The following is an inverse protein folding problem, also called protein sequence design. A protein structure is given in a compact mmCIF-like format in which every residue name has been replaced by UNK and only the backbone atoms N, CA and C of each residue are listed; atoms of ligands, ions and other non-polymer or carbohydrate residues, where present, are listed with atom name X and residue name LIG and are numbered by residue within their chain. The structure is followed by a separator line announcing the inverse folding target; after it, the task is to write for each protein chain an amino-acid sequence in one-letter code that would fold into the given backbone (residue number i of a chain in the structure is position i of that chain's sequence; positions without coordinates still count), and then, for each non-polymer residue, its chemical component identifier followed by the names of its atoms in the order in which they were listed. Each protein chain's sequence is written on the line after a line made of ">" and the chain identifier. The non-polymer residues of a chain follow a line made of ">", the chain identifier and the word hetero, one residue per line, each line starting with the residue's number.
data_IF_246564479417
#
_entry.id   IF_246564479417
#
_cell.length_a   1.000
_cell.length_b   1.000
_cell.length_c   1.000
_cell.angle_alpha   90.00
_cell.angle_beta   90.00
_cell.angle_gamma   90.00
#
_symmetry.space_group_name_H-M   'P 1'
#
loop_
_entity.id
_entity.type
_entity.pdbx_description
1 polymer ?
#
# COMPACT_ATOMS: atom_id res chain seq x y z
N UNK A 1 -8.50 -12.49 9.95
CA UNK A 1 -8.04 -11.53 10.43
C UNK A 1 -8.37 -10.62 8.93
N UNK A 2 -8.55 -9.19 8.87
CA UNK A 2 -9.12 -8.24 7.89
C UNK A 2 -8.05 -7.99 7.57
N UNK A 3 -8.41 -7.22 6.03
CA UNK A 3 -6.98 -6.54 5.28
C UNK A 3 -7.34 -5.57 4.28
N UNK A 4 -6.87 -4.35 4.47
CA UNK A 4 -7.48 -3.15 2.95
C UNK A 4 -6.03 -2.58 2.58
N UNK A 5 -6.20 -2.62 0.77
CA UNK A 5 -5.25 -1.64 0.26
C UNK A 5 -5.77 -0.65 0.12
N UNK A 6 -5.70 0.03 0.16
CA UNK A 6 -5.64 1.27 -0.18
C UNK A 6 -4.91 2.08 -1.17
N UNK A 7 -4.83 2.83 -2.63
CA UNK A 7 -4.66 3.21 -4.01
C UNK A 7 -4.66 4.67 -4.47
N UNK A 8 -4.01 5.26 -4.81
CA UNK A 8 -4.37 6.01 -5.60
C UNK A 8 -3.21 5.85 -6.73
N UNK A 9 -4.06 5.95 -7.97
CA UNK A 9 -3.60 5.55 -9.24
C UNK A 9 -3.57 6.89 -9.86
N UNK A 10 -2.70 7.16 -11.41
CA UNK A 10 -2.65 7.84 -12.53
C UNK A 10 -3.24 7.64 -13.67
N UNK A 11 -2.23 6.39 -14.03
CA UNK A 11 -1.75 5.83 -14.99
C UNK A 11 -2.79 4.25 -14.82
N UNK A 12 -3.39 3.92 -13.79
CA UNK A 12 -3.51 2.58 -13.71
C UNK A 12 -2.15 1.42 -13.24
N UNK A 13 -1.23 1.84 -13.04
CA UNK A 13 -0.07 1.04 -12.89
C UNK A 13 0.19 0.96 -10.82
N UNK A 14 0.11 1.73 -10.10
CA UNK A 14 -0.75 1.56 -8.73
C UNK A 14 -1.67 0.40 -8.61
N UNK A 15 -2.44 0.79 -9.22
CA UNK A 15 -3.52 -0.04 -9.45
C UNK A 15 -3.83 -1.62 -9.53
N UNK A 16 -2.53 -2.17 -10.23
CA UNK A 16 -2.25 -3.14 -10.96
C UNK A 16 -1.73 -4.14 -9.85
N UNK A 17 -0.53 -3.15 -9.35
CA UNK A 17 0.10 -3.65 -8.26
C UNK A 17 -0.40 -3.42 -6.74
N UNK A 18 -1.71 -2.75 -6.20
CA UNK A 18 -2.76 -3.13 -5.28
C UNK A 18 -3.22 -4.31 -4.94
N UNK A 19 -3.88 -4.47 -6.44
CA UNK A 19 -4.76 -5.21 -6.66
C UNK A 19 -3.67 -7.03 -6.80
N UNK A 20 -2.58 -6.99 -7.50
CA UNK A 20 -1.68 -8.21 -7.27
C UNK A 20 -1.07 -8.05 -5.68
N UNK A 21 -1.19 -7.65 -4.61
CA UNK A 21 -1.16 -7.35 -3.32
C UNK A 21 -2.17 -8.00 -2.99
N UNK A 22 -3.36 -7.66 -3.20
CA UNK A 22 -4.29 -7.97 -2.44
C UNK A 22 -5.00 -9.59 -2.60
N UNK A 23 -4.25 -10.09 -4.02
CA UNK A 23 -4.38 -11.33 -4.51
C UNK A 23 -3.32 -12.10 -3.43
N UNK A 24 -2.26 -11.50 -3.28
CA UNK A 24 -1.32 -12.47 -2.67
C UNK A 24 -1.45 -12.75 -0.86
N UNK A 25 -2.00 -11.43 -0.34
CA UNK A 25 -2.64 -11.57 0.75
C UNK A 25 -3.62 -12.81 0.95
N UNK A 26 -4.82 -12.63 -0.16
CA UNK A 26 -5.54 -13.76 0.06
C UNK A 26 -5.09 -15.40 -0.54
N UNK A 27 -4.12 -15.50 -1.00
CA UNK A 27 -3.61 -16.65 -0.83
C UNK A 27 -2.61 -17.07 0.18
N UNK A 28 -2.57 -16.03 1.36
CA UNK A 28 -1.79 -16.75 2.36
C UNK A 28 -2.98 -17.34 3.11
N UNK A 29 -2.64 -19.07 3.52
CA UNK A 29 -3.73 -19.67 3.54
C UNK A 29 -4.03 -19.70 5.72
N UNK A 30 -3.15 -18.54 5.74
CA UNK A 30 -3.32 -18.96 7.45
C UNK A 30 -4.78 -17.78 8.40
N UNK A 31 -5.82 -17.81 7.54
CA UNK A 31 -7.13 -17.21 8.50
C UNK A 31 -7.33 -15.56 8.09
N UNK A 32 -6.69 -15.57 7.10
CA UNK A 32 -7.36 -14.08 6.19
C UNK A 32 -8.66 -14.52 5.49
N UNK A 33 -9.48 -13.34 6.36
CA UNK A 33 -10.84 -13.81 5.95
C UNK A 33 -11.37 -12.64 4.97
N UNK A 34 -10.78 -11.57 4.54
CA UNK A 34 -11.54 -10.65 4.36
C UNK A 34 -10.05 -9.81 3.91
N UNK A 35 -10.21 -9.45 2.32
CA UNK A 35 -9.33 -8.88 1.77
C UNK A 35 -9.83 -7.68 0.65
N UNK A 36 -9.82 -6.56 1.04
CA UNK A 36 -10.15 -5.06 0.14
C UNK A 36 -9.13 -4.06 -0.79
N UNK A 37 -9.55 -3.86 -1.49
CA UNK A 37 -8.45 -3.53 -2.22
C UNK A 37 -9.50 -2.05 -3.09
N UNK A 38 -9.28 -1.20 -2.72
CA UNK A 38 -9.66 0.20 -2.99
C UNK A 38 -9.06 1.48 -3.19
N UNK A 39 -9.40 2.19 -4.38
CA UNK A 39 -9.13 3.49 -5.00
C UNK A 39 -10.06 4.48 -3.51
N UNK A 40 -8.41 5.35 -3.34
CA UNK A 40 -8.95 6.11 -2.08
C UNK A 40 -10.10 7.33 -2.55
N UNK A 41 -10.14 7.36 -4.13
CA UNK A 41 -11.06 8.10 -4.67
C UNK A 41 -12.64 8.01 -4.35
N UNK A 42 -13.16 6.60 -3.91
CA UNK A 42 -14.20 6.03 -4.00
C UNK A 42 -14.18 5.59 -2.33
N UNK A 43 -13.66 6.02 -1.81
CA UNK A 43 -13.81 5.81 -0.24
C UNK A 43 -14.68 6.89 0.13
N UNK A 44 -16.27 6.82 0.38
CA UNK A 44 -16.46 7.55 0.93
C UNK A 44 -16.51 8.16 2.66
N UNK A 45 -16.56 6.98 3.23
CA UNK A 45 -16.67 7.10 4.75
C UNK A 45 -15.29 6.04 5.54
N UNK A 46 -14.25 7.27 5.07
CA UNK A 46 -12.90 6.30 6.23
C UNK A 46 -12.65 6.50 7.18
N UNK A 47 -13.28 7.17 8.07
CA UNK A 47 -13.13 7.47 9.66
C UNK A 47 -13.39 6.37 10.57
N UNK A 48 -14.45 5.58 9.94
CA UNK A 48 -14.78 4.58 11.52
C UNK A 48 -14.56 3.25 10.56
N UNK A 49 -14.26 3.16 9.68
CA UNK A 49 -13.51 1.35 9.16
C UNK A 49 -12.42 1.13 9.20
N UNK A 50 -11.46 1.97 9.18
CA UNK A 50 -10.01 1.56 9.68
C UNK A 50 -9.46 0.68 10.44
N UNK A 51 -10.59 0.89 12.08
CA UNK A 51 -9.96 0.64 12.99
C UNK A 51 -10.54 -1.24 12.60
N UNK A 52 -11.21 -1.58 12.30
CA UNK A 52 -11.70 -3.32 11.39
C UNK A 52 -10.44 -3.77 11.32
N UNK A 53 -9.61 -3.25 10.01
CA UNK A 53 -8.40 -4.02 9.90
C UNK A 53 -7.53 -4.43 10.53
N UNK A 54 -7.17 -5.60 10.39
CA UNK A 54 -5.30 -5.80 11.03
C UNK A 54 -4.12 -5.61 10.63
N UNK A 55 -4.51 -5.26 9.07
CA UNK A 55 -3.56 -4.57 7.69
C UNK A 55 -4.10 -3.54 7.65
N UNK A 56 -3.15 -2.80 7.41
CA UNK A 56 -3.93 -1.74 6.11
C UNK A 56 -2.51 -1.65 5.33
N UNK A 57 -2.44 -1.61 4.00
CA UNK A 57 -1.82 -1.51 3.10
C UNK A 57 -1.86 0.14 2.34
N UNK A 58 -0.91 0.95 2.26
CA UNK A 58 -1.11 1.91 1.42
C UNK A 58 -0.49 2.28 0.07
N UNK A 59 -0.70 2.78 -1.00
CA UNK A 59 0.13 2.62 -2.22
C UNK A 59 -0.31 3.85 -3.34
N UNK A 60 0.83 4.33 -3.52
CA UNK A 60 0.68 5.40 -4.91
C UNK A 60 1.62 5.79 -5.33
N UNK A 61 1.39 6.44 -6.85
CA UNK A 61 2.97 6.95 -7.32
C UNK A 61 3.64 7.93 -6.89
N UNK A 62 5.17 7.64 -7.09
CA UNK A 62 5.75 9.03 -6.23
C UNK A 62 5.50 10.20 -7.16
N UNK A 63 5.25 11.13 -6.69
CA UNK A 63 4.79 12.43 -7.39
C UNK A 63 5.92 13.62 -6.78
N UNK A 64 6.86 14.13 -7.70
CA UNK A 64 7.49 15.56 -7.55
C UNK A 64 8.29 14.75 -6.00
N UNK A 65 8.43 13.52 -5.81
CA UNK A 65 9.99 12.86 -5.18
C UNK A 65 8.99 12.64 -4.22
N UNK A 66 7.84 12.79 -3.60
CA UNK A 66 6.90 12.14 -2.56
C UNK A 66 5.23 11.60 -2.83
N UNK A 67 4.46 11.06 -1.69
CA UNK A 67 3.42 11.17 -2.09
C UNK A 67 2.35 12.35 -3.11
N UNK A 68 1.25 11.94 -3.95
CA UNK A 68 0.24 12.80 -4.43
C UNK A 68 -0.45 13.41 -3.08
N UNK A 69 -0.94 14.60 -3.59
CA UNK A 69 -2.09 15.03 -2.66
C UNK A 69 -3.04 14.43 -2.15
N UNK A 70 -4.08 13.50 -2.53
CA UNK A 70 -4.93 12.57 -2.17
C UNK A 70 -4.10 11.77 -1.42
N UNK A 71 -3.23 11.27 -0.91
CA UNK A 71 -2.46 10.57 -0.03
C UNK A 71 -2.90 11.53 1.12
N UNK A 72 -1.88 12.44 0.68
CA UNK A 72 -1.63 13.70 2.30
C UNK A 72 -2.48 14.08 2.78
N UNK A 73 -4.12 14.10 1.88
CA UNK A 73 -5.46 14.41 2.29
C UNK A 73 -5.76 13.24 2.95
N UNK A 74 -5.82 12.09 2.69
CA UNK A 74 -6.39 11.24 3.81
C UNK A 74 -5.54 10.97 4.93
N UNK A 75 -4.20 11.06 5.04
CA UNK A 75 -3.36 11.34 6.36
C UNK A 75 -3.82 12.05 7.18
N UNK A 76 -4.52 13.79 6.57
CA UNK A 76 -4.74 14.05 7.29
C UNK A 76 -5.81 14.18 7.51
N UNK A 77 -6.81 13.59 7.05
CA UNK A 77 -8.34 12.77 8.01
C UNK A 77 -8.24 11.92 8.88
N UNK A 78 -7.29 11.30 8.70
CA UNK A 78 -6.62 10.11 9.67
C UNK A 78 -6.51 10.93 11.13
N UNK A 79 -5.78 12.13 10.66
CA UNK A 79 -5.42 12.88 12.45
C UNK A 79 -6.45 12.72 13.44
N UNK A 80 -6.17 11.84 14.71
CA UNK A 80 -6.56 11.82 15.57
C UNK A 80 -7.40 10.43 15.69
N UNK A 81 -7.53 9.55 14.85
CA UNK A 81 -7.68 8.28 14.63
C UNK A 81 -6.35 7.14 14.82
N UNK A 82 -6.86 6.84 16.23
CA UNK A 82 -5.73 5.65 16.76
C UNK A 82 -6.13 4.94 15.98
N UNK A 83 -4.84 4.28 15.16
CA UNK A 83 -4.36 2.52 14.57
C UNK A 83 -3.37 1.61 15.60
N UNK A 84 -3.82 1.93 16.77
CA UNK A 84 -2.48 1.43 17.82
C UNK A 84 -3.03 0.31 17.92
N UNK A 85 -1.86 -1.18 17.85
CA UNK A 85 -1.99 -2.46 17.61
C UNK A 85 -2.69 -3.08 16.27
N UNK A 86 -2.77 -2.37 15.18
CA UNK A 86 -2.99 -2.41 13.80
C UNK A 86 -1.25 -2.52 12.98
N UNK A 87 -1.32 -3.14 11.92
CA UNK A 87 -0.23 -3.35 10.86
C UNK A 87 -0.48 -2.71 9.93
N UNK A 88 0.69 -1.95 9.18
CA UNK A 88 0.67 -0.83 8.17
C UNK A 88 2.16 -1.23 7.33
N UNK A 89 1.96 -1.51 5.85
CA UNK A 89 2.83 -1.48 5.07
C UNK A 89 2.77 -0.57 3.93
N UNK A 90 3.82 -0.18 3.18
CA UNK A 90 3.66 0.82 2.12
C UNK A 90 4.16 0.63 1.28
N UNK A 91 3.28 1.01 -0.18
CA UNK A 91 4.16 0.92 -1.28
C UNK A 91 3.78 1.74 -2.52
N UNK A 92 5.22 1.90 -3.25
CA UNK A 92 5.00 2.83 -4.52
C UNK A 92 5.29 2.57 -6.02
N UNK A 93 4.55 3.24 -7.22
CA UNK A 93 5.14 3.05 -8.31
C UNK A 93 5.96 4.48 -8.60
N UNK A 94 7.30 4.15 -9.15
CA UNK A 94 8.14 4.92 -9.58
C UNK A 94 9.07 4.49 -10.78
N UNK A 95 9.50 5.76 -11.26
CA UNK A 95 10.82 5.46 -12.16
C UNK A 95 11.71 4.66 -11.41
N UNK A 96 12.64 3.92 -12.22
CA UNK A 96 14.00 3.94 -12.00
C UNK A 96 14.74 4.84 -12.03
N UNK A 97 14.92 5.41 -11.05
CA UNK A 97 16.07 6.91 -11.02
C UNK A 97 16.31 7.23 -9.85
N UNK A 98 17.53 6.80 -9.55
CA UNK A 98 18.18 7.13 -8.18
C UNK A 98 17.67 7.97 -7.73
N UNK A 99 17.55 9.43 -7.74
CA UNK A 99 16.77 10.38 -7.42
C UNK A 99 15.52 10.63 -7.29
N UNK A 100 14.91 9.77 -7.74
CA UNK A 100 13.44 9.65 -7.94
C UNK A 100 12.37 10.05 -6.66
N UNK A 101 12.98 9.83 -5.66
CA UNK A 101 12.54 10.02 -4.20
C UNK A 101 11.69 8.72 -4.22
N UNK A 102 10.50 8.93 -3.12
CA UNK A 102 9.97 7.55 -2.82
C UNK A 102 8.16 8.13 -2.17
N UNK A 103 7.64 7.88 -2.57
CA UNK A 103 6.44 7.90 -1.68
C UNK A 103 5.72 7.24 -1.04
N UNK A 104 6.83 5.59 -0.92
CA UNK A 104 5.98 4.78 -0.24
C UNK A 104 7.01 4.98 1.09
N UNK A 105 8.07 5.71 0.97
CA UNK A 105 9.08 5.88 2.69
C UNK A 105 7.90 7.62 3.18
N UNK A 106 7.58 8.08 2.63
CA UNK A 106 6.90 8.91 3.14
C UNK A 106 5.31 8.80 3.49
N UNK A 107 4.63 7.81 3.07
CA UNK A 107 3.15 6.95 3.63
C UNK A 107 3.71 5.90 4.85
N UNK A 108 5.20 5.43 4.55
CA UNK A 108 5.15 4.66 6.07
C UNK A 108 5.80 5.62 7.16
N UNK A 109 6.35 6.53 7.15
CA UNK A 109 6.39 7.41 8.18
C UNK A 109 4.54 7.79 8.43
N UNK A 110 3.95 8.22 7.85
CA UNK A 110 2.29 8.59 8.64
C UNK A 110 1.82 7.42 8.84
N UNK A 111 2.12 6.35 8.71
CA UNK A 111 1.56 4.76 9.15
C UNK A 111 2.08 5.14 10.41
N UNK A 112 3.25 5.04 10.85
CA UNK A 112 3.70 5.22 11.87
C UNK A 112 3.37 6.02 13.11
N UNK A 113 3.23 7.19 12.29
CA UNK A 113 2.96 8.80 13.09
C UNK A 113 0.84 8.68 13.36
N UNK A 114 0.31 7.58 12.86
CA UNK A 114 -0.91 6.81 13.45
C UNK A 114 -1.01 6.13 14.42
N UNK A 115 0.33 5.30 14.53
CA UNK A 115 0.26 4.49 15.52
C UNK A 115 0.91 2.82 15.21
N UNK A 116 0.47 2.69 14.04
CA UNK A 116 0.64 1.56 13.36
C UNK A 116 1.97 0.93 13.23
N UNK A 117 2.20 -0.39 13.40
CA UNK A 117 3.09 -1.40 13.52
C UNK A 117 3.52 -1.50 11.80
N UNK A 118 4.93 -1.21 11.56
CA UNK A 118 5.15 -1.52 9.99
C UNK A 118 5.62 -2.82 10.11
N UNK A 119 4.61 -3.56 9.31
CA UNK A 119 5.07 -5.56 9.12
C UNK A 119 6.38 -6.04 8.43
N UNK A 120 6.41 -4.77 7.51
CA UNK A 120 7.88 -5.03 6.33
C UNK A 120 8.28 -3.56 5.93
N UNK A 121 9.38 -3.44 5.73
CA UNK A 121 9.90 -2.45 4.91
C UNK A 121 8.77 -2.13 3.68
N UNK A 122 9.34 -0.42 3.33
CA UNK A 122 8.18 0.10 2.28
C UNK A 122 8.67 -0.95 0.88
N UNK A 123 8.14 -0.89 -0.32
CA UNK A 123 8.63 -1.36 -1.31
C UNK A 123 8.34 -0.62 -2.03
N UNK A 124 9.18 -0.85 -3.33
CA UNK A 124 8.49 0.16 -4.83
C UNK A 124 8.34 -0.64 -6.07
N UNK A 125 7.48 -0.61 -7.14
CA UNK A 125 7.67 -1.37 -8.22
C UNK A 125 8.17 -0.26 -9.07
N UNK A 126 8.56 -0.72 -9.92
CA UNK A 126 9.40 -0.13 -11.11
C UNK A 126 8.27 -0.03 -12.34
N UNK A 127 8.46 1.41 -12.84
CA UNK A 127 7.68 1.97 -14.24
C UNK A 127 8.65 2.53 -15.10
N UNK A 128 8.20 2.47 -16.43
CA UNK A 128 8.50 3.41 -17.52
C UNK A 128 8.06 4.51 -18.08
N UNK A 129 8.54 5.38 -17.77
CA UNK A 129 7.76 6.65 -18.50
C UNK A 129 7.79 6.22 -20.11
N UNK A 130 6.34 6.73 -20.27
CA UNK A 130 5.91 6.83 -21.80
C UNK A 130 6.06 8.60 -22.45
N UNK A 131 6.67 8.15 -23.30
CA UNK A 131 6.74 9.71 -23.77
C UNK A 131 6.20 9.75 -25.53
N UNK A 132 5.41 11.14 -25.51
CA UNK A 132 4.71 11.27 -27.21
C UNK A 132 5.14 12.97 -27.12
N UNK A 133 5.94 12.89 -28.65
CA UNK A 133 6.27 13.95 -28.84
C UNK A 133 7.35 15.09 -27.76
N UNK A 134 8.16 14.32 -26.74
CA UNK A 134 8.63 15.05 -26.16
C UNK A 134 8.35 14.53 -24.58
N UNK A 135 6.98 14.70 -24.29
CA UNK A 135 5.95 15.11 -23.30
C UNK A 135 5.34 14.10 -22.45
N UNK A 136 5.45 13.62 -21.54
CA UNK A 136 5.41 12.25 -20.75
C UNK A 136 3.67 11.96 -20.66
N UNK A 137 3.28 11.07 -21.96
CA UNK A 137 1.77 10.55 -22.27
C UNK A 137 1.66 9.42 -21.15
N UNK A 138 2.18 9.08 -20.36
CA UNK A 138 1.86 7.84 -19.80
C UNK A 138 2.91 7.16 -19.06
N UNK A 139 2.81 5.80 -18.18
CA UNK A 139 3.33 5.03 -17.74
C UNK A 139 3.01 3.58 -17.87
N UNK A 140 4.27 2.75 -17.84
CA UNK A 140 4.25 0.96 -18.00
C UNK A 140 4.89 0.72 -17.00
N UNK A 141 4.28 -0.34 -16.36
CA UNK A 141 4.33 -1.36 -15.06
C UNK A 141 5.97 -2.02 -15.71
N UNK A 142 6.99 -2.37 -15.42
CA UNK A 142 8.27 -3.08 -15.37
C UNK A 142 7.63 -4.93 -15.49
N UNK A 143 7.90 -5.45 -16.59
CA UNK A 143 7.44 -6.70 -16.76
C UNK A 143 7.99 -7.63 -15.06
N UNK A 144 7.02 -8.18 -14.72
CA UNK A 144 7.62 -9.24 -13.46
C UNK A 144 6.84 -8.12 -11.66
N UNK A 145 6.60 -6.80 -11.99
CA UNK A 145 6.18 -6.08 -10.70
C UNK A 145 5.12 -6.87 -10.20
N UNK A 146 4.01 -6.94 -11.06
CA UNK A 146 3.04 -7.68 -10.35
C UNK A 146 3.15 -9.16 -9.81
N UNK A 147 4.07 -10.07 -10.68
CA UNK A 147 4.42 -11.09 -9.64
C UNK A 147 4.97 -11.23 -8.61
N UNK A 148 5.89 -9.87 -8.56
CA UNK A 148 6.61 -9.80 -7.32
C UNK A 148 6.03 -9.20 -5.86
N UNK A 149 4.87 -8.43 -6.27
CA UNK A 149 4.12 -7.97 -5.34
C UNK A 149 2.94 -8.66 -4.93
N UNK A 150 2.00 -9.74 -5.57
CA UNK A 150 2.03 -10.94 -5.39
C UNK A 150 2.14 -11.62 -4.17
N UNK A 151 3.77 -12.23 -4.37
CA UNK A 151 4.22 -12.73 -3.46
C UNK A 151 4.76 -11.67 -2.26
N UNK A 152 4.94 -10.38 -2.31
CA UNK A 152 5.12 -9.41 -0.99
C UNK A 152 3.91 -9.58 -0.54
N UNK A 153 2.64 -9.58 -0.99
CA UNK A 153 1.12 -10.17 0.01
C UNK A 153 1.32 -11.55 0.26
N UNK A 154 1.33 -12.35 -0.51
CA UNK A 154 1.70 -13.25 0.28
C UNK A 154 2.34 -13.43 1.92
N UNK A 155 3.64 -13.31 1.40
CA UNK A 155 4.62 -13.17 2.51
C UNK A 155 3.88 -12.33 3.75
N UNK A 156 3.45 -10.71 3.50
CA UNK A 156 2.60 -10.52 4.41
C UNK A 156 1.62 -10.43 4.78
N UNK A 157 0.82 -11.48 4.41
CA UNK A 157 -0.60 -12.17 5.08
C UNK A 157 0.38 -13.52 6.12
N UNK A 158 0.81 -14.38 5.51
CA UNK A 158 1.83 -15.65 6.62
C UNK A 158 2.68 -14.29 7.89
N UNK A 159 3.19 -13.00 7.33
CA UNK A 159 3.75 -12.58 8.75
C UNK A 159 3.05 -12.41 9.92
N UNK A 160 1.60 -11.86 9.46
CA UNK A 160 0.59 -11.18 10.07
C UNK A 160 0.15 -12.08 11.09
N UNK A 161 0.07 -13.44 10.20
CA UNK A 161 -0.80 -15.11 11.06
C UNK A 161 0.05 -15.39 12.08
N UNK A 162 1.41 -15.29 11.52
CA UNK A 162 2.44 -15.26 12.80
C UNK A 162 2.46 -14.63 13.70
N UNK A 163 2.00 -13.04 14.01
CA UNK A 163 2.38 -12.46 14.91
C UNK A 163 1.28 -12.44 15.93
N UNK A 164 -0.37 -12.90 15.37
CA UNK A 164 -1.34 -12.86 16.18
C UNK A 164 -1.15 -14.44 17.12
N UNK A 165 -0.58 -15.34 16.26
CA UNK A 165 -0.59 -16.51 17.27
C UNK A 165 0.63 -16.25 18.27
N UNK A 166 1.06 -15.86 18.69
CA UNK A 166 2.28 -15.17 19.27
C UNK A 166 1.10 -14.53 20.26
N UNK A 167 0.73 -13.30 20.36
CA UNK A 167 0.06 -12.52 21.16
C UNK A 167 -1.14 -13.13 21.62
N UNK A 168 -1.77 -14.02 21.26
CA UNK A 168 -2.49 -14.82 22.18
C UNK A 168 -1.61 -16.06 23.19
N UNK A 169 -0.68 -16.41 22.93
CA UNK A 169 -0.09 -17.30 23.76
C UNK A 169 0.35 -16.84 24.84
N UNK A 170 0.22 -15.52 24.96
CA UNK A 170 0.54 -14.56 26.54
C UNK A 170 -0.45 -13.96 27.25
#
# INVERSE_FOLDING_TARGET
>A
MKAIVIYHTRYGNTEKIATSLATGLMKASSGMKDVFCVNIKDMTAIDNSLEEYDLVCIGAPTEGFTAPKPIKEFFRKLKGVSLAGKYGFAFDTKVDFRLSGSAAKSMEKELKSQGLQIIAPHESAIVYTLKEDGTISGARLKDGEDKRFEQIGLQLGTELSSKRTQTVSE
#
